data_IF_006827985459
#
_entry.id   IF_006827985459
#
_cell.length_a   1.000
_cell.length_b   1.000
_cell.length_c   1.000
_cell.angle_alpha   90.00
_cell.angle_beta   90.00
_cell.angle_gamma   90.00
#
_symmetry.space_group_name_H-M   'P 1'
#
loop_
_entity.id
_entity.type
_entity.pdbx_description
1 polymer ?
#
# COMPACT_ATOMS: atom_id res chain seq x y z
N UNK A 1 -10.77 -1.22 22.67
CA UNK A 1 -10.42 0.37 22.74
C UNK A 1 -10.49 0.58 21.15
N UNK A 2 -11.26 1.86 20.81
CA UNK A 2 -11.07 2.14 19.03
C UNK A 2 -10.08 3.06 19.27
N UNK A 3 -9.39 2.92 18.36
CA UNK A 3 -8.13 3.86 17.68
C UNK A 3 -8.89 4.18 15.97
N UNK A 4 -8.05 5.53 16.29
CA UNK A 4 -8.06 5.70 14.59
C UNK A 4 -6.92 6.38 13.94
N UNK A 5 -6.52 6.05 12.58
CA UNK A 5 -5.56 6.85 12.07
C UNK A 5 -5.67 7.84 11.03
N UNK A 6 -4.87 8.68 10.92
CA UNK A 6 -4.65 9.77 10.07
C UNK A 6 -3.28 10.20 9.35
N UNK A 7 -3.73 10.22 8.15
CA UNK A 7 -2.47 10.45 7.15
C UNK A 7 -2.50 11.39 6.11
N UNK A 8 -1.49 12.56 6.35
CA UNK A 8 -1.44 13.48 5.55
C UNK A 8 -0.46 13.34 4.73
N UNK A 9 -0.04 14.30 3.37
CA UNK A 9 1.09 14.33 2.57
C UNK A 9 1.69 15.83 2.82
N UNK A 10 0.72 16.98 3.29
CA UNK A 10 1.40 18.21 3.39
C UNK A 10 0.40 19.47 4.30
N UNK A 11 -0.93 19.19 4.16
CA UNK A 11 -1.89 19.58 4.66
C UNK A 11 -2.15 19.66 6.05
N UNK A 12 -2.05 20.67 6.90
CA UNK A 12 -2.39 20.85 8.23
C UNK A 12 -4.02 20.50 8.49
N UNK A 13 -4.87 21.50 7.36
CA UNK A 13 -6.01 21.39 7.16
C UNK A 13 -6.53 19.68 6.95
N UNK A 14 -6.11 19.22 6.30
CA UNK A 14 -6.46 17.74 6.10
C UNK A 14 -6.40 16.83 7.09
N UNK A 15 -5.21 17.14 7.95
CA UNK A 15 -5.25 16.42 8.86
C UNK A 15 -6.70 16.84 10.09
N UNK A 16 -6.72 17.75 10.31
CA UNK A 16 -7.70 18.31 11.20
C UNK A 16 -9.00 18.14 11.14
N UNK A 17 -9.41 17.62 9.55
CA UNK A 17 -10.74 17.20 8.85
C UNK A 17 -10.80 15.62 9.29
N UNK A 18 -9.58 15.14 9.13
CA UNK A 18 -9.63 13.61 9.58
C UNK A 18 -9.56 13.21 10.90
N UNK A 19 -9.08 14.21 11.54
CA UNK A 19 -9.20 13.84 12.99
C UNK A 19 -10.35 13.80 13.44
N UNK A 20 -11.30 15.23 13.68
CA UNK A 20 -12.56 15.32 13.30
C UNK A 20 -13.45 14.32 13.13
N UNK A 21 -13.15 13.79 12.13
CA UNK A 21 -14.08 12.71 11.80
C UNK A 21 -13.90 11.37 12.44
N UNK A 22 -12.91 11.52 12.82
CA UNK A 22 -12.45 9.52 13.41
C UNK A 22 -13.11 10.38 15.10
N UNK A 23 -12.94 11.08 15.52
CA UNK A 23 -13.11 11.79 16.88
C UNK A 23 -14.79 11.48 16.67
N UNK A 24 -15.28 11.89 16.09
CA UNK A 24 -16.66 12.01 15.38
C UNK A 24 -17.13 10.12 15.94
N UNK A 25 -16.59 9.42 15.10
CA UNK A 25 -16.56 8.10 15.09
C UNK A 25 -16.57 7.25 16.09
N UNK A 26 -15.93 7.86 17.07
CA UNK A 26 -16.02 7.16 18.99
C UNK A 26 -14.34 6.85 18.79
N UNK A 27 -13.49 7.20 18.15
CA UNK A 27 -12.44 6.84 18.08
C UNK A 27 -11.77 7.32 19.54
N UNK A 28 -11.08 6.75 20.88
CA UNK A 28 -10.77 6.94 22.09
C UNK A 28 -9.22 7.44 21.69
N UNK A 29 -8.29 7.22 20.71
CA UNK A 29 -7.13 7.38 20.71
C UNK A 29 -6.61 7.93 18.96
N UNK A 30 -6.30 9.04 18.59
CA UNK A 30 -6.45 9.07 17.46
C UNK A 30 -4.69 9.57 16.88
N UNK A 31 -3.87 8.72 15.93
CA UNK A 31 -2.88 8.60 15.75
C UNK A 31 -2.58 9.23 14.19
N UNK A 32 -1.91 10.25 13.86
CA UNK A 32 -1.87 11.11 13.14
C UNK A 32 -0.25 11.37 12.47
N UNK A 33 -0.39 10.56 11.28
CA UNK A 33 1.64 11.10 10.59
C UNK A 33 1.34 11.71 8.98
N UNK A 34 2.08 12.90 9.47
CA UNK A 34 2.67 13.40 8.28
C UNK A 34 3.82 12.59 7.37
N UNK A 35 3.33 12.25 6.58
CA UNK A 35 4.46 12.02 5.08
C UNK A 35 5.02 13.21 4.47
N UNK A 36 6.45 13.44 4.71
CA UNK A 36 6.92 14.77 3.61
C UNK A 36 6.96 14.09 2.91
N UNK A 37 6.93 14.18 1.43
CA UNK A 37 7.18 13.46 -0.16
C UNK A 37 8.47 12.97 -0.19
N UNK A 38 9.70 13.22 0.72
CA UNK A 38 11.31 12.69 0.32
C UNK A 38 11.25 11.94 1.31
N UNK A 39 10.72 10.88 2.24
CA UNK A 39 10.71 10.06 2.93
C UNK A 39 10.25 8.53 2.69
N UNK A 40 11.25 7.98 2.32
CA UNK A 40 10.84 6.25 2.16
C UNK A 40 10.35 6.37 2.93
N UNK A 41 10.37 6.03 4.28
CA UNK A 41 10.35 5.84 5.55
C UNK A 41 9.38 5.84 6.66
N UNK A 42 8.53 6.57 6.39
CA UNK A 42 7.38 7.52 7.35
C UNK A 42 6.03 6.81 7.29
N UNK A 43 6.04 5.77 8.16
CA UNK A 43 4.57 5.17 8.58
C UNK A 43 4.99 4.70 10.19
N UNK A 44 5.60 4.99 10.91
CA UNK A 44 6.17 5.27 12.30
C UNK A 44 5.06 4.96 13.39
N UNK A 45 4.28 5.79 12.72
CA UNK A 45 2.84 6.02 13.87
C UNK A 45 2.18 4.66 13.32
N UNK A 46 2.12 4.60 12.05
CA UNK A 46 1.06 2.94 12.36
C UNK A 46 1.74 2.14 11.95
N UNK A 47 2.97 1.72 12.42
CA UNK A 47 3.72 0.49 12.35
C UNK A 47 3.52 0.49 13.76
N UNK A 48 3.85 1.46 14.91
CA UNK A 48 3.58 1.79 16.31
C UNK A 48 2.40 1.00 16.82
N UNK A 49 1.30 1.92 16.52
CA UNK A 49 -0.12 1.36 16.12
C UNK A 49 -0.49 -0.13 16.01
N UNK A 50 -0.16 -0.46 14.94
CA UNK A 50 -0.54 -1.85 14.69
C UNK A 50 0.51 -3.18 15.56
N UNK A 51 1.40 -2.82 16.05
CA UNK A 51 2.40 -3.33 17.49
C UNK A 51 1.69 -3.35 18.41
N UNK A 52 0.67 -1.90 18.78
CA UNK A 52 0.36 -1.49 20.51
C UNK A 52 -0.83 -2.64 20.34
N UNK A 53 -1.98 -2.57 18.74
CA UNK A 53 -3.39 -3.18 19.02
C UNK A 53 -3.51 -4.27 19.35
N UNK A 54 -4.51 -4.70 19.80
CA UNK A 54 -4.98 -5.72 20.75
C UNK A 54 -6.27 -6.62 19.72
N UNK A 55 -6.45 -7.85 20.38
CA UNK A 55 -7.58 -8.69 20.28
C UNK A 55 -9.06 -7.98 21.05
N UNK A 56 -9.89 -7.14 20.10
CA UNK A 56 -11.15 -6.87 20.80
C UNK A 56 -11.09 -5.20 20.42
N UNK A 57 -9.54 -4.92 19.95
CA UNK A 57 -9.49 -3.66 19.32
C UNK A 57 -10.22 -3.14 18.13
N UNK A 58 -10.53 -1.77 17.81
CA UNK A 58 -10.95 -1.35 16.42
C UNK A 58 -9.95 -0.19 16.00
N UNK A 59 -9.79 -0.64 14.02
CA UNK A 59 -9.03 0.60 14.01
C UNK A 59 -9.79 1.26 13.27
N UNK A 60 -10.09 2.30 13.12
CA UNK A 60 -11.09 3.14 11.79
C UNK A 60 -9.99 4.39 10.83
N UNK A 61 -10.13 4.30 9.90
CA UNK A 61 -9.44 5.35 9.42
C UNK A 61 -10.82 6.09 8.57
N UNK A 62 -10.59 7.40 7.87
CA UNK A 62 -11.06 7.96 7.05
C UNK A 62 -11.47 6.97 5.62
N UNK A 63 -10.58 7.00 5.12
CA UNK A 63 -10.59 5.96 3.62
C UNK A 63 -9.46 5.13 3.34
N UNK A 64 -9.47 3.95 3.14
CA UNK A 64 -8.18 3.25 2.56
C UNK A 64 -6.66 3.59 2.06
N UNK A 65 -7.05 4.74 1.32
CA UNK A 65 -6.25 5.08 0.90
C UNK A 65 -5.17 5.96 1.82
N UNK A 66 -5.52 6.65 3.17
CA UNK A 66 -5.05 7.20 4.11
C UNK A 66 -4.33 6.22 4.58
N UNK A 67 -4.66 4.41 4.66
CA UNK A 67 -3.95 3.46 5.88
C UNK A 67 -2.70 2.83 5.01
N UNK A 68 -3.28 2.32 3.49
CA UNK A 68 -2.24 1.60 2.53
C UNK A 68 -1.49 2.36 1.39
N UNK A 69 -0.38 2.11 0.77
CA UNK A 69 -0.14 2.89 -0.11
C UNK A 69 -0.38 1.85 -1.23
N UNK A 70 -0.92 0.90 -1.50
CA UNK A 70 -1.03 -0.11 -2.34
C UNK A 70 -2.28 -1.16 -2.21
N UNK A 71 -2.52 -2.17 -2.72
CA UNK A 71 -3.82 -3.15 -2.59
C UNK A 71 -2.88 -4.21 -1.92
N UNK A 72 -1.93 -4.12 -2.24
CA UNK A 72 -1.09 -5.18 -1.54
C UNK A 72 -0.71 -4.90 -0.10
N UNK A 73 -0.39 -3.60 0.04
CA UNK A 73 -0.03 -3.44 1.58
C UNK A 73 -1.21 -3.34 1.89
N UNK A 74 -2.68 -2.99 1.57
CA UNK A 74 -4.00 -3.09 2.65
C UNK A 74 -3.82 -4.29 2.87
N UNK A 75 -3.88 -5.33 1.92
CA UNK A 75 -3.90 -6.74 2.49
C UNK A 75 -3.53 -7.34 3.35
N UNK A 76 -1.66 -7.11 3.51
CA UNK A 76 -0.96 -7.24 4.64
C UNK A 76 -1.22 -6.71 6.33
N UNK A 77 -1.55 -5.51 5.75
CA UNK A 77 -2.59 -4.80 6.88
C UNK A 77 -4.22 -5.20 7.66
N UNK A 78 -4.69 -5.50 6.70
CA UNK A 78 -6.22 -6.40 6.80
C UNK A 78 -5.76 -7.72 7.22
N UNK A 79 -4.45 -8.45 6.70
CA UNK A 79 -4.50 -9.74 7.57
C UNK A 79 -3.70 -9.85 8.77
N UNK A 80 -2.75 -9.22 8.99
CA UNK A 80 -2.66 -8.87 10.48
C UNK A 80 -3.48 -7.79 11.37
N UNK A 81 -4.45 -7.89 10.97
CA UNK A 81 -5.30 -7.21 12.04
C UNK A 81 -6.36 -8.48 12.53
N UNK A 82 -6.77 -8.90 11.39
CA UNK A 82 -7.73 -10.13 11.47
C UNK A 82 -7.13 -11.36 12.03
N UNK A 83 -5.65 -11.37 11.67
CA UNK A 83 -4.47 -11.97 12.97
C UNK A 83 -4.77 -12.49 14.56
N UNK A 84 -4.98 -10.71 14.79
CA UNK A 84 -5.46 -10.51 15.86
C UNK A 84 -6.30 -9.90 16.89
N UNK A 85 -7.51 -10.61 15.91
CA UNK A 85 -8.75 -10.20 16.29
C UNK A 85 -8.67 -8.80 16.13
N UNK A 86 -8.65 -8.32 15.35
CA UNK A 86 -9.28 -6.33 15.69
C UNK A 86 -9.63 -6.39 13.93
N UNK A 87 -11.07 -5.64 14.55
CA UNK A 87 -11.70 -5.08 13.56
C UNK A 87 -11.36 -3.89 12.83
N UNK A 88 -10.89 -3.78 11.32
CA UNK A 88 -10.84 -2.76 10.36
C UNK A 88 -12.18 -1.69 9.97
N UNK A 89 -12.36 -0.45 10.06
CA UNK A 89 -13.67 -0.23 9.40
C UNK A 89 -13.02 1.21 9.03
N UNK A 90 -13.85 1.96 7.79
CA UNK A 90 -13.81 3.19 7.09
C UNK A 90 -15.17 4.07 7.32
N UNK A 91 -14.67 5.26 7.67
CA UNK A 91 -15.92 5.89 7.74
C UNK A 91 -16.58 6.57 6.73
N UNK A 92 -15.72 6.84 5.44
CA UNK A 92 -16.19 7.31 4.43
C UNK A 92 -16.75 6.06 3.03
N UNK A 93 -16.17 5.21 3.37
CA UNK A 93 -16.30 3.49 2.22
C UNK A 93 -16.92 2.49 3.08
N UNK A 94 -17.45 1.71 2.20
CA UNK A 94 -18.29 0.75 2.65
C UNK A 94 -17.08 -0.71 3.29
N UNK A 95 -16.26 -0.25 3.79
CA UNK A 95 -15.24 -1.04 4.46
C UNK A 95 -15.46 -1.53 5.84
N UNK A 96 -15.64 -2.72 6.62
CA UNK A 96 -15.74 -2.94 7.43
C UNK A 96 -15.72 -4.97 7.77
N UNK A 97 -14.35 -4.76 8.31
CA UNK A 97 -13.87 -6.27 8.08
C UNK A 97 -14.86 -7.33 9.56
N UNK A 98 -15.83 -6.67 10.39
CA UNK A 98 -16.73 -7.61 11.02
C UNK A 98 -18.05 -7.91 10.21
N UNK A 99 -18.34 -7.05 9.12
CA UNK A 99 -19.08 -7.78 7.65
C UNK A 99 -18.64 -8.37 7.03
N UNK A 100 -20.07 -9.19 6.55
CA UNK A 100 -19.14 -10.28 5.37
C UNK A 100 -19.28 -9.56 3.93
N UNK A 101 -20.36 -8.53 3.93
CA UNK A 101 -20.07 -7.16 3.04
C UNK A 101 -18.47 -6.89 2.59
N UNK A 102 -18.52 -6.29 3.94
CA UNK A 102 -16.91 -5.00 4.19
C UNK A 102 -15.88 -6.39 3.94
N UNK A 103 -15.47 -7.81 4.43
CA UNK A 103 -14.76 -8.80 4.14
C UNK A 103 -14.61 -9.22 2.45
N UNK A 104 -15.62 -9.26 1.97
CA UNK A 104 -15.87 -9.78 0.54
C UNK A 104 -15.22 -8.54 -0.22
N UNK A 105 -16.05 -7.44 -0.42
CA UNK A 105 -15.32 -5.82 -0.37
C UNK A 105 -13.76 -6.15 -0.51
N UNK A 106 -12.87 -6.33 0.60
CA UNK A 106 -11.45 -6.40 0.32
C UNK A 106 -11.33 -7.45 -0.43
N UNK A 107 -11.59 -8.60 -0.74
CA UNK A 107 -11.61 -9.56 -1.15
C UNK A 107 -10.97 -9.11 -2.85
N UNK A 108 -12.39 -8.74 -3.05
CA UNK A 108 -12.52 -8.17 -4.67
C UNK A 108 -11.40 -7.18 -4.99
N UNK A 109 -10.96 -6.44 -3.92
CA UNK A 109 -10.25 -5.65 -4.34
C UNK A 109 -8.80 -6.42 -4.59
N UNK A 110 -8.58 -7.35 -3.81
CA UNK A 110 -7.27 -8.19 -3.83
C UNK A 110 -7.26 -8.65 -5.24
N UNK A 111 -8.22 -9.00 -5.62
CA UNK A 111 -8.77 -9.18 -6.88
C UNK A 111 -8.49 -8.79 -8.59
N UNK A 112 -8.64 -8.07 -8.53
CA UNK A 112 -8.94 -6.11 -9.13
C UNK A 112 -7.34 -5.96 -9.30
N UNK A 113 -6.71 -6.04 -8.11
CA UNK A 113 -5.04 -5.65 -7.96
C UNK A 113 -4.48 -6.56 -8.75
N UNK A 114 -4.72 -8.10 -8.33
CA UNK A 114 -3.89 -8.83 -9.22
C UNK A 114 -3.70 -9.09 -10.80
N UNK A 115 -5.66 -8.86 -11.07
CA UNK A 115 -5.66 -8.71 -12.27
C UNK A 115 -5.15 -7.29 -12.97
N UNK A 116 -5.02 -6.60 -12.41
CA UNK A 116 -4.46 -5.24 -13.50
C UNK A 116 -2.97 -5.30 -13.26
N UNK A 117 -2.35 -6.26 -12.11
CA UNK A 117 -0.62 -6.28 -12.51
C UNK A 117 -0.33 -7.13 -13.32
N UNK A 118 -1.55 -8.74 -13.84
CA UNK A 118 -1.35 -9.56 -14.96
C UNK A 118 -1.24 -8.70 -16.39
N UNK A 119 -2.37 -7.75 -16.54
CA UNK A 119 -2.73 -6.85 -17.73
C UNK A 119 -1.13 -6.02 -17.81
N UNK A 120 -0.58 -5.66 -16.94
CA UNK A 120 0.37 -4.59 -17.10
C UNK A 120 1.44 -5.34 -17.43
N UNK A 121 1.56 -6.47 -17.13
CA UNK A 121 2.80 -7.48 -17.40
C UNK A 121 2.98 -7.65 -18.83
N UNK A 122 1.48 -8.60 -19.04
CA UNK A 122 1.31 -8.99 -20.28
C UNK A 122 1.35 -7.84 -21.72
N UNK A 123 1.53 -6.25 -21.17
CA UNK A 123 1.39 -5.01 -22.10
C UNK A 123 2.62 -5.16 -22.31
N UNK A 124 3.65 -5.26 -21.12
CA UNK A 124 5.14 -5.45 -20.87
C UNK A 124 6.23 -6.05 -21.87
N UNK A 125 5.14 -7.39 -21.71
CA UNK A 125 5.87 -8.55 -22.57
C UNK A 125 5.64 -8.30 -24.04
N UNK A 126 4.11 -7.94 -24.54
CA UNK A 126 4.54 -7.25 -25.76
C UNK A 126 5.24 -6.55 -26.46
N UNK A 127 5.71 -5.42 -25.36
CA UNK A 127 5.95 -4.01 -25.87
C UNK A 127 7.46 -4.53 -25.79
N UNK A 128 8.03 -5.59 -25.21
CA UNK A 128 9.42 -6.11 -25.25
C UNK A 128 9.76 -7.09 -26.02
N UNK A 129 8.44 -7.54 -26.73
CA UNK A 129 9.12 -8.45 -28.01
C UNK A 129 8.79 -7.59 -29.28
N UNK A 130 7.88 -6.76 -29.45
CA UNK A 130 7.89 -5.36 -30.26
C UNK A 130 9.35 -4.83 -30.56
N UNK A 131 10.07 -4.47 -29.45
CA UNK A 131 11.21 -4.02 -29.17
C UNK A 131 12.24 -4.60 -29.49
N UNK A 132 11.94 -6.39 -29.12
CA UNK A 132 13.03 -7.02 -29.75
C UNK A 132 13.20 -7.38 -31.40
N UNK A 133 11.74 -7.43 -31.54
CA UNK A 133 11.60 -7.67 -33.62
C UNK A 133 12.18 -6.13 -34.25
N UNK A 134 11.97 -4.95 -33.72
CA UNK A 134 12.79 -3.70 -34.29
C UNK A 134 14.23 -3.58 -33.86
N UNK A 135 14.83 -4.64 -32.98
CA UNK A 135 16.40 -4.78 -33.04
C UNK A 135 16.97 -3.74 -32.14
N UNK A 136 15.74 -3.18 -30.79
CA UNK A 136 16.04 -2.21 -30.24
C UNK A 136 16.90 -2.16 -28.97
N UNK A 137 16.87 -3.65 -28.58
CA UNK A 137 17.62 -4.19 -27.56
C UNK A 137 18.60 -4.88 -28.29
N UNK A 138 19.97 -3.75 -28.17
CA UNK A 138 21.51 -4.21 -28.36
C UNK A 138 22.29 -4.88 -27.75
N UNK A 139 21.70 -4.84 -25.95
CA UNK A 139 22.75 -5.59 -24.99
C UNK A 139 23.38 -4.46 -24.75
N UNK A 140 24.51 -4.56 -23.42
CA UNK A 140 25.43 -4.09 -23.39
C UNK A 140 26.51 -3.85 -24.24
N UNK A 141 27.11 -2.76 -25.00
CA UNK A 141 28.49 -2.42 -25.55
C UNK A 141 29.56 -3.82 -25.22
N UNK A 142 29.99 -4.41 -26.00
CA UNK A 142 31.18 -5.46 -25.55
C UNK A 142 32.48 -4.22 -25.22
N UNK A 143 32.55 -4.25 -23.98
CA UNK A 143 33.75 -3.09 -22.98
C UNK A 143 34.97 -4.22 -23.44
N UNK A 144 35.09 -5.52 -23.60
CA UNK A 144 36.37 -6.29 -23.94
C UNK A 144 36.58 -6.43 -25.20
N UNK A 145 37.74 -6.27 -25.45
CA UNK A 145 38.61 -6.01 -27.02
C UNK A 145 38.61 -7.33 -27.33
N UNK A 146 38.42 -8.04 -28.23
CA UNK A 146 38.35 -10.10 -28.01
C UNK A 146 39.50 -10.13 -28.54
N UNK A 147 40.34 -8.96 -29.12
CA UNK A 147 41.68 -9.11 -30.37
C UNK A 147 42.49 -9.13 -29.42
N UNK A 148 42.86 -7.97 -28.23
CA UNK A 148 44.24 -8.25 -27.36
C UNK A 148 43.97 -9.05 -26.26
N UNK A 149 42.55 -10.13 -26.05
CA UNK A 149 42.53 -11.00 -25.02
C UNK A 149 43.31 -12.00 -25.84
N UNK A 150 43.36 -12.39 -27.07
CA UNK A 150 44.12 -13.46 -28.13
C UNK A 150 45.19 -13.32 -28.27
N UNK A 151 45.91 -12.16 -28.32
CA UNK A 151 47.17 -11.97 -27.81
C UNK A 151 48.04 -11.93 -26.49
N UNK A 152 47.01 -11.71 -25.33
CA UNK A 152 47.47 -12.18 -24.47
C UNK A 152 47.80 -13.63 -23.52
N UNK A 153 47.31 -14.37 -24.93
CA UNK A 153 47.61 -16.03 -24.96
C UNK A 153 48.85 -16.28 -25.68
#
# INVERSE_FOLDING_TARGET
MIYGYARVSTSAQDLTIQREALEAAGCEIVRCEKVSGTSVQGREELNNLLDFIREGDELIVTRIDRLARSIRDLQNIVHSLTEKGVVLRATEQAVDTATAAGKCFLDMLGVFAEFETNLRKERQMEGIAKAKERGVYRGRKATIDVEKVRELR
#
